data_IF_631462635853
#
_entry.id   IF_631462635853
#
_cell.length_a   1.000
_cell.length_b   1.000
_cell.length_c   1.000
_cell.angle_alpha   90.00
_cell.angle_beta   90.00
_cell.angle_gamma   90.00
#
_symmetry.space_group_name_H-M   'P 1'
#
loop_
_entity.id
_entity.type
_entity.pdbx_description
1 polymer ?
#
# COMPACT_ATOMS: atom_id res chain seq x y z
N UNK A 1 63.00 5.22 -19.03
CA UNK A 1 62.77 4.33 -19.31
C UNK A 1 61.08 4.38 -18.78
N UNK A 2 60.40 4.07 -20.28
CA UNK A 2 58.91 4.00 -20.01
C UNK A 2 58.37 3.00 -19.03
N UNK A 3 57.68 3.31 -18.28
CA UNK A 3 56.15 3.01 -18.10
C UNK A 3 55.04 3.60 -17.20
N UNK A 4 54.22 4.01 -18.09
CA UNK A 4 53.09 4.46 -17.04
C UNK A 4 52.24 3.27 -17.33
N UNK A 5 50.94 3.49 -16.76
CA UNK A 5 49.50 3.99 -15.79
C UNK A 5 49.93 2.76 -14.44
N UNK A 6 48.67 3.73 -13.34
CA UNK A 6 47.98 3.32 -12.22
C UNK A 6 47.28 2.01 -12.77
N UNK A 7 47.61 0.63 -12.19
CA UNK A 7 46.48 -0.51 -12.66
C UNK A 7 45.65 -0.35 -11.24
N UNK A 8 44.43 -0.06 -11.83
CA UNK A 8 43.38 -0.15 -10.42
C UNK A 8 43.97 -1.43 -10.32
N UNK A 9 44.55 -1.87 -8.93
CA UNK A 9 45.14 -2.91 -8.19
C UNK A 9 43.20 -3.56 -8.02
N UNK A 10 43.19 -4.20 -8.54
CA UNK A 10 41.51 -4.74 -8.45
C UNK A 10 41.43 -5.36 -6.42
N UNK A 11 41.65 -4.49 -5.75
CA UNK A 11 40.95 -4.57 -4.37
C UNK A 11 40.61 -6.10 -4.00
N UNK A 12 40.86 -7.38 -4.03
CA UNK A 12 40.46 -8.73 -3.82
C UNK A 12 39.08 -8.51 -2.38
N UNK A 13 39.48 -7.60 -1.46
CA UNK A 13 37.98 -7.07 -0.66
C UNK A 13 37.78 -6.07 -1.26
N UNK A 14 37.48 -5.80 -1.79
CA UNK A 14 36.44 -5.02 -2.60
C UNK A 14 35.45 -5.80 -3.72
N UNK A 15 36.42 -6.83 -3.94
CA UNK A 15 35.40 -7.95 -5.12
C UNK A 15 34.36 -8.84 -4.27
N UNK A 16 35.50 -9.23 -2.81
CA UNK A 16 34.36 -9.84 -2.28
C UNK A 16 33.17 -8.74 -1.47
N UNK A 17 33.73 -7.90 -1.41
CA UNK A 17 32.66 -6.65 -0.60
C UNK A 17 31.37 -6.87 -1.52
N UNK A 18 31.74 -6.46 -2.67
CA UNK A 18 30.60 -6.58 -4.23
C UNK A 18 29.86 -7.70 -4.33
N UNK A 19 30.42 -8.90 -4.06
CA UNK A 19 29.95 -10.44 -4.53
C UNK A 19 28.89 -10.30 -3.22
N UNK A 20 29.49 -9.88 -2.25
CA UNK A 20 28.06 -10.64 -0.92
C UNK A 20 26.94 -9.09 -1.07
N UNK A 21 27.50 -8.28 -1.41
CA UNK A 21 26.60 -7.65 -1.48
C UNK A 21 25.29 -7.47 -3.25
N UNK A 22 26.25 -8.31 -3.85
CA UNK A 22 25.32 -8.91 -5.14
C UNK A 22 24.34 -9.53 -4.87
N UNK A 23 25.24 -10.78 -3.92
CA UNK A 23 24.21 -12.03 -3.33
C UNK A 23 22.67 -11.62 -2.59
N UNK A 24 23.09 -10.49 -1.88
CA UNK A 24 22.05 -9.66 -0.63
C UNK A 24 21.26 -9.22 -1.31
N UNK A 25 21.72 -8.27 -2.40
CA UNK A 25 20.65 -7.65 -3.26
C UNK A 25 19.52 -8.48 -4.31
N UNK A 26 20.62 -9.48 -4.63
CA UNK A 26 19.75 -10.67 -5.64
C UNK A 26 19.06 -11.57 -4.41
N UNK A 27 19.15 -11.87 -3.35
CA UNK A 27 18.51 -12.40 -2.48
C UNK A 27 17.13 -11.80 -2.29
N UNK A 28 17.11 -10.34 -1.75
CA UNK A 28 16.21 -9.35 -1.22
C UNK A 28 15.39 -9.47 -2.62
N UNK A 29 15.77 -9.22 -4.35
CA UNK A 29 15.08 -8.92 -5.30
C UNK A 29 13.97 -10.60 -5.86
N UNK A 30 14.70 -11.69 -4.95
CA UNK A 30 14.18 -13.04 -5.02
C UNK A 30 13.25 -13.17 -4.08
N UNK A 31 13.32 -12.79 -2.97
CA UNK A 31 12.24 -12.61 -1.77
C UNK A 31 10.92 -11.99 -1.76
N UNK A 32 11.33 -10.52 -2.59
CA UNK A 32 10.38 -9.33 -2.92
C UNK A 32 9.56 -10.28 -4.08
N UNK A 33 10.15 -10.91 -5.58
CA UNK A 33 9.57 -11.54 -6.34
C UNK A 33 8.59 -12.75 -5.78
N UNK A 34 8.85 -13.57 -5.54
CA UNK A 34 7.96 -14.65 -4.28
C UNK A 34 6.90 -14.53 -4.17
N UNK A 35 6.62 -13.82 -3.16
CA UNK A 35 5.25 -13.38 -3.34
C UNK A 35 4.70 -12.28 -4.34
N UNK A 36 4.85 -11.92 -5.51
CA UNK A 36 4.91 -11.20 -6.76
C UNK A 36 4.43 -12.06 -7.61
N UNK A 37 4.88 -13.76 -7.86
CA UNK A 37 4.95 -14.49 -8.62
C UNK A 37 3.97 -15.66 -8.03
N UNK A 38 3.12 -15.42 -7.16
CA UNK A 38 2.61 -16.42 -6.23
C UNK A 38 1.43 -16.74 -7.41
N UNK A 39 0.90 -18.33 -7.61
CA UNK A 39 -0.06 -18.43 -8.43
C UNK A 39 -1.16 -18.06 -8.39
N UNK A 40 -1.33 -17.46 -9.83
CA UNK A 40 -2.34 -16.48 -10.03
C UNK A 40 -3.59 -16.88 -9.20
N UNK A 41 -4.00 -16.55 -8.23
CA UNK A 41 -5.01 -16.76 -7.34
C UNK A 41 -6.16 -17.02 -8.44
N UNK A 42 -7.10 -18.05 -8.43
CA UNK A 42 -7.98 -18.20 -9.52
C UNK A 42 -8.88 -17.05 -9.04
N UNK A 43 -9.20 -16.81 -10.26
CA UNK A 43 -10.42 -15.53 -10.21
C UNK A 43 -11.61 -15.59 -9.34
N UNK A 44 -12.10 -14.58 -8.17
CA UNK A 44 -13.01 -15.76 -7.29
C UNK A 44 -14.42 -15.47 -8.03
N UNK A 45 -14.37 -14.98 -8.93
CA UNK A 45 -15.50 -14.41 -9.75
C UNK A 45 -15.96 -15.35 -10.41
N UNK A 46 -17.02 -15.52 -11.09
CA UNK A 46 -17.53 -16.71 -12.12
C UNK A 46 -17.17 -15.93 -13.07
N UNK A 47 -17.07 -16.57 -14.36
CA UNK A 47 -16.89 -15.69 -16.03
C UNK A 47 -18.02 -14.46 -16.10
N UNK A 48 -18.90 -15.58 -16.28
CA UNK A 48 -20.59 -14.61 -15.82
C UNK A 48 -20.09 -13.14 -15.20
N UNK A 49 -19.94 -12.87 -14.21
CA UNK A 49 -19.63 -11.65 -13.68
C UNK A 49 -18.46 -10.82 -14.26
N UNK A 50 -17.50 -11.19 -14.71
CA UNK A 50 -16.36 -11.25 -15.24
C UNK A 50 -16.76 -10.29 -16.76
N UNK A 51 -17.43 -11.44 -17.37
CA UNK A 51 -18.59 -10.87 -18.61
C UNK A 51 -19.59 -9.29 -18.78
N UNK A 52 -20.17 -9.62 -17.62
CA UNK A 52 -21.26 -8.70 -17.34
C UNK A 52 -20.26 -7.18 -17.01
N UNK A 53 -18.97 -7.26 -16.72
CA UNK A 53 -18.30 -6.28 -15.87
C UNK A 53 -17.98 -5.41 -16.97
N UNK A 54 -17.22 -6.34 -18.00
CA UNK A 54 -16.91 -5.79 -19.19
C UNK A 54 -17.88 -5.68 -20.43
N UNK A 55 -19.10 -5.56 -20.02
CA UNK A 55 -20.46 -5.06 -20.90
C UNK A 55 -19.97 -3.46 -20.81
N UNK A 56 -20.58 -3.38 -22.51
CA UNK A 56 -20.79 -1.74 -22.34
C UNK A 56 -21.87 -1.32 -21.95
N UNK A 57 -22.74 -1.70 -21.63
CA UNK A 57 -23.76 -1.55 -20.66
C UNK A 57 -23.52 -1.48 -19.18
N UNK A 58 -22.51 -1.83 -18.65
CA UNK A 58 -22.06 -1.99 -17.61
C UNK A 58 -21.40 -0.20 -16.83
N UNK A 59 -22.63 -0.20 -15.63
CA UNK A 59 -22.74 1.18 -14.96
C UNK A 59 -21.54 1.20 -14.36
N UNK A 60 -20.38 2.54 -14.92
CA UNK A 60 -19.43 2.76 -13.76
C UNK A 60 -19.84 3.38 -12.18
N UNK A 61 -19.46 2.72 -11.25
CA UNK A 61 -19.67 2.83 -10.07
C UNK A 61 -18.54 3.54 -9.29
N UNK A 62 -19.14 4.35 -8.31
CA UNK A 62 -17.74 4.80 -7.30
C UNK A 62 -17.52 3.75 -6.54
N UNK A 63 -15.91 3.75 -6.08
CA UNK A 63 -15.53 2.87 -5.40
C UNK A 63 -15.74 2.94 -3.59
N UNK A 64 -16.06 4.27 -3.36
CA UNK A 64 -16.30 4.64 -2.05
C UNK A 64 -17.85 4.79 -1.87
N UNK A 65 -18.41 4.82 -2.20
CA UNK A 65 -20.43 5.61 -2.42
C UNK A 65 -20.84 5.20 -3.12
N UNK A 66 -20.59 4.15 -4.00
CA UNK A 66 -21.16 3.20 -5.16
C UNK A 66 -22.19 4.04 -5.75
N UNK A 67 -22.38 5.69 -5.60
CA UNK A 67 -23.18 6.17 -6.94
C UNK A 67 -22.77 5.98 -8.34
N UNK A 68 -23.80 5.81 -9.30
CA UNK A 68 -23.28 5.79 -10.79
C UNK A 68 -22.96 6.91 -11.09
N UNK A 69 -21.11 6.66 -11.72
CA UNK A 69 -20.79 7.88 -12.37
C UNK A 69 -21.46 7.50 -14.22
N UNK A 70 -20.78 8.69 -14.33
CA UNK A 70 -20.75 9.43 -15.76
C UNK A 70 -19.58 8.25 -16.08
N UNK A 71 -19.03 7.73 -17.58
CA UNK A 71 -18.13 7.15 -17.90
C UNK A 71 -16.27 8.33 -18.23
N UNK A 72 -17.19 9.75 -18.40
CA UNK A 72 -16.27 10.64 -18.36
C UNK A 72 -15.53 11.22 -16.59
N UNK A 73 -16.48 10.91 -15.77
CA UNK A 73 -16.59 11.44 -14.44
C UNK A 73 -14.59 11.37 -14.02
N UNK A 74 -13.92 12.05 -14.03
CA UNK A 74 -12.84 11.83 -12.70
C UNK A 74 -13.03 12.09 -11.51
N UNK A 75 -14.34 12.62 -10.49
CA UNK A 75 -14.49 12.57 -9.13
C UNK A 75 -15.74 12.45 -9.41
N UNK A 76 -16.21 11.95 -8.52
CA UNK A 76 -17.68 11.18 -7.55
C UNK A 76 -18.07 12.72 -7.48
N UNK A 77 -19.09 13.24 -8.23
CA UNK A 77 -20.34 14.46 -7.57
C UNK A 77 -21.23 14.16 -6.40
N UNK A 78 -20.78 12.92 -5.79
CA UNK A 78 -21.92 12.65 -4.35
C UNK A 78 -20.74 12.75 -2.95
N UNK A 79 -19.25 12.10 -3.48
CA UNK A 79 -18.47 12.06 -2.66
C UNK A 79 -16.93 12.43 -2.64
N UNK A 80 -17.16 13.28 -3.68
CA UNK A 80 -15.60 13.90 -4.41
C UNK A 80 -14.31 12.93 -4.28
N UNK A 81 -14.59 11.81 -4.13
CA UNK A 81 -13.67 10.79 -4.21
C UNK A 81 -13.16 10.53 -5.61
N UNK A 82 -12.14 10.47 -6.03
CA UNK A 82 -11.42 10.32 -7.25
C UNK A 82 -11.74 8.91 -7.93
N UNK A 83 -12.44 8.94 -8.74
CA UNK A 83 -12.91 7.97 -9.39
C UNK A 83 -12.62 7.88 -11.11
N UNK A 84 -12.59 6.47 -11.94
CA UNK A 84 -12.01 6.69 -13.21
C UNK A 84 -11.43 5.54 -13.64
N UNK A 85 -11.16 4.85 -14.88
CA UNK A 85 -9.97 4.04 -15.06
C UNK A 85 -8.48 4.54 -14.58
N UNK A 86 -7.45 3.59 -14.07
CA UNK A 86 -6.16 3.89 -14.14
C UNK A 86 -6.30 5.31 -13.56
N UNK A 87 -6.67 5.52 -12.82
CA UNK A 87 -6.65 7.25 -12.12
C UNK A 87 -5.27 7.44 -11.42
N UNK A 88 -4.76 6.25 -10.90
CA UNK A 88 -3.48 6.20 -9.99
C UNK A 88 -2.37 6.12 -10.99
N UNK A 89 -2.62 6.33 -12.37
CA UNK A 89 -1.44 6.00 -13.70
C UNK A 89 -1.54 7.47 -14.06
N UNK A 90 -2.35 8.34 -13.93
CA UNK A 90 -2.81 9.66 -14.54
C UNK A 90 -1.99 11.05 -14.28
N UNK A 91 -1.21 11.58 -14.61
CA UNK A 91 -0.27 12.56 -14.20
C UNK A 91 -1.02 13.47 -13.34
N UNK A 92 -2.02 13.82 -13.58
CA UNK A 92 -2.78 14.84 -12.66
C UNK A 92 -3.66 14.69 -11.54
N UNK A 93 -4.21 12.98 -11.80
CA UNK A 93 -5.17 12.55 -10.57
C UNK A 93 -4.32 11.26 -9.89
N UNK A 94 -3.73 11.27 -9.67
CA UNK A 94 -2.52 10.24 -8.19
C UNK A 94 -2.49 11.35 -7.85
N UNK A 95 -2.36 12.49 -7.79
CA UNK A 95 -2.21 13.19 -6.32
C UNK A 95 -3.19 13.12 -5.51
N UNK A 96 -4.76 12.86 -5.89
CA UNK A 96 -5.71 13.02 -5.32
C UNK A 96 -5.79 11.60 -4.93
N UNK A 97 -5.68 10.49 -5.32
CA UNK A 97 -6.01 8.87 -4.68
C UNK A 97 -4.25 9.08 -3.42
N UNK A 98 -3.57 9.42 -3.85
CA UNK A 98 -2.43 9.67 -2.64
C UNK A 98 -2.90 10.48 -1.60
N UNK A 99 -3.53 11.35 -2.08
CA UNK A 99 -3.74 12.20 -0.80
C UNK A 99 -5.31 11.44 0.08
N UNK A 100 -6.11 10.80 -0.89
CA UNK A 100 -6.84 9.83 -0.28
C UNK A 100 -5.87 8.94 0.62
N UNK A 101 -5.05 8.40 0.34
CA UNK A 101 -4.57 7.65 1.46
C UNK A 101 -4.04 7.92 2.35
N UNK A 102 -3.53 8.82 1.99
CA UNK A 102 -2.98 9.81 3.10
C UNK A 102 -3.85 10.10 4.56
N UNK A 103 -5.07 10.75 3.77
CA UNK A 103 -6.11 11.03 5.20
C UNK A 103 -6.54 9.63 5.35
N UNK A 104 -6.73 8.59 4.62
CA UNK A 104 -7.36 7.21 5.71
C UNK A 104 -6.08 7.59 6.16
N UNK A 105 -5.27 7.24 6.60
CA UNK A 105 -3.95 6.78 7.52
C UNK A 105 -3.99 8.03 8.75
N UNK A 106 -4.55 9.08 8.59
CA UNK A 106 -4.83 9.86 9.66
C UNK A 106 -6.38 9.39 10.19
N UNK A 107 -7.54 9.85 9.42
CA UNK A 107 -8.82 10.04 9.91
C UNK A 107 -9.45 8.88 9.85
N UNK A 108 -9.11 7.52 9.08
CA UNK A 108 -9.85 6.28 9.08
C UNK A 108 -8.55 5.31 10.36
N UNK A 109 -9.48 4.26 10.23
CA UNK A 109 -9.40 3.14 11.33
C UNK A 109 -8.16 2.25 10.21
N UNK A 110 -7.19 2.19 10.73
CA UNK A 110 -6.19 1.46 10.02
C UNK A 110 -6.02 0.04 10.27
N UNK A 111 -5.71 -0.97 9.52
CA UNK A 111 -5.45 -2.40 9.90
C UNK A 111 -4.40 -2.38 10.71
N UNK A 112 -4.30 -2.95 12.18
CA UNK A 112 -3.15 -2.65 12.77
C UNK A 112 -2.13 -4.23 11.84
N UNK A 113 -1.05 -3.44 12.08
CA UNK A 113 -0.28 -4.27 10.66
C UNK A 113 1.08 -3.77 10.94
N UNK A 114 2.36 -4.44 10.84
CA UNK A 114 3.57 -2.96 11.02
C UNK A 114 3.71 -3.26 9.63
N UNK A 115 3.66 -3.88 8.35
CA UNK A 115 3.58 -3.57 7.06
C UNK A 115 2.73 -2.32 6.84
N UNK A 116 1.83 -2.23 7.50
CA UNK A 116 0.89 -0.82 7.00
C UNK A 116 1.00 0.10 7.88
N UNK A 117 1.56 0.15 9.24
CA UNK A 117 2.38 1.24 9.74
C UNK A 117 3.57 2.02 9.00
N UNK A 118 4.84 0.86 8.80
CA UNK A 118 5.97 1.13 7.64
C UNK A 118 5.71 1.63 6.51
N UNK A 119 4.45 1.46 6.03
CA UNK A 119 4.17 2.06 4.66
C UNK A 119 3.97 3.16 4.54
N UNK A 120 3.12 3.53 5.26
CA UNK A 120 2.78 5.03 5.42
C UNK A 120 3.87 6.12 6.15
N UNK A 121 4.89 5.59 6.99
CA UNK A 121 5.81 6.10 7.14
C UNK A 121 6.65 6.27 5.77
N UNK A 122 7.15 5.25 5.35
CA UNK A 122 7.98 5.29 4.55
C UNK A 122 7.21 6.28 2.90
N UNK A 123 5.93 5.77 3.00
CA UNK A 123 5.55 6.75 1.85
C UNK A 123 5.25 8.38 2.00
N UNK A 124 5.20 8.66 3.47
CA UNK A 124 5.44 9.87 4.03
C UNK A 124 6.82 10.79 3.74
N UNK A 125 7.71 10.13 3.78
CA UNK A 125 9.12 10.57 3.61
C UNK A 125 9.36 10.18 2.28
N UNK A 126 8.80 9.43 1.07
CA UNK A 126 9.23 9.41 -0.40
C UNK A 126 8.71 10.51 -0.99
N UNK A 127 7.23 10.54 -0.87
CA UNK A 127 6.76 11.89 -1.40
C UNK A 127 6.13 13.29 -0.98
N UNK A 128 6.72 13.29 0.72
CA UNK A 128 6.23 14.67 1.14
C UNK A 128 7.26 15.07 2.38
N UNK A 129 8.97 14.56 2.19
CA UNK A 129 9.91 14.55 2.91
C UNK A 129 9.82 16.11 3.98
N UNK A 130 9.39 17.06 3.53
CA UNK A 130 9.29 18.18 4.56
C UNK A 130 7.88 18.56 5.08
N UNK A 131 6.56 18.13 4.53
CA UNK A 131 5.80 17.63 5.50
C UNK A 131 5.59 16.47 6.32
N UNK A 132 6.43 15.44 5.83
CA UNK A 132 6.23 14.41 6.55
C UNK A 132 6.37 14.27 8.28
N UNK A 133 7.22 15.24 8.98
CA UNK A 133 6.52 15.23 10.33
C UNK A 133 5.44 15.56 11.04
N UNK A 134 4.79 16.21 10.37
CA UNK A 134 3.41 16.98 10.48
C UNK A 134 2.79 16.05 10.39
N UNK A 135 2.45 15.07 9.24
CA UNK A 135 1.58 14.02 9.23
C UNK A 135 1.61 12.83 9.96
N UNK A 136 3.37 12.36 10.41
CA UNK A 136 3.56 11.25 11.11
C UNK A 136 2.97 11.60 12.67
N UNK A 137 3.18 13.21 12.90
CA UNK A 137 2.36 13.42 14.30
C UNK A 137 0.95 12.91 14.21
N UNK A 138 0.06 13.47 13.39
CA UNK A 138 -1.29 12.92 13.33
C UNK A 138 -1.33 11.88 13.19
N UNK A 139 -0.79 11.08 12.30
CA UNK A 139 -0.55 9.24 12.18
C UNK A 139 -0.72 9.32 13.64
N UNK A 140 0.51 8.94 13.95
CA UNK A 140 0.66 8.73 15.49
C UNK A 140 -0.27 8.64 16.33
N UNK A 141 -1.01 9.91 16.31
CA UNK A 141 -2.09 10.39 17.60
C UNK A 141 -3.49 9.79 16.48
N UNK A 142 -3.72 9.49 15.49
CA UNK A 142 -4.43 8.99 15.09
C UNK A 142 -4.36 6.84 15.83
N UNK A 143 -3.41 6.48 15.61
CA UNK A 143 -3.25 5.35 15.57
C UNK A 143 -3.24 5.04 17.89
N UNK A 144 -2.47 6.03 18.42
CA UNK A 144 -3.01 5.84 19.86
C UNK A 144 -4.28 6.61 20.29
N UNK A 145 -5.03 6.85 19.28
CA UNK A 145 -6.87 6.52 19.50
C UNK A 145 -7.59 5.19 18.92
N UNK A 146 -6.76 4.56 18.38
CA UNK A 146 -7.29 3.54 18.45
C UNK A 146 -7.27 2.45 19.06
N UNK A 147 -6.10 2.15 19.69
CA UNK A 147 -5.90 1.43 21.22
C UNK A 147 -6.98 1.08 21.74
N UNK A 148 -7.35 0.18 21.91
CA UNK A 148 -8.97 -0.04 22.83
C UNK A 148 -8.28 0.27 24.25
N UNK A 149 -9.20 0.87 25.30
CA UNK A 149 -8.91 1.26 26.51
C UNK A 149 -8.07 -0.50 27.31
N UNK A 150 -7.51 -0.27 28.12
CA UNK A 150 -7.05 -1.72 29.00
C UNK A 150 -8.43 -2.43 30.03
N UNK A 151 -9.81 -1.51 29.71
CA UNK A 151 -11.16 -2.16 30.43
C UNK A 151 -11.56 -3.18 29.45
N UNK A 152 -11.43 -2.85 28.11
CA UNK A 152 -12.30 -3.58 27.38
C UNK A 152 -11.91 -5.49 27.61
N UNK A 153 -10.54 -5.37 27.46
CA UNK A 153 -9.96 -6.56 27.33
C UNK A 153 -10.03 -7.23 28.71
N UNK A 154 -10.54 -7.07 29.61
CA UNK A 154 -10.68 -7.78 30.56
C UNK A 154 -12.49 -8.58 30.69
N UNK A 155 -13.81 -7.90 29.74
CA UNK A 155 -14.69 -8.64 29.95
C UNK A 155 -14.95 -9.71 29.11
N UNK A 156 -14.30 -9.99 27.90
CA UNK A 156 -14.00 -10.32 26.89
C UNK A 156 -14.20 -12.38 27.39
N UNK A 157 -12.85 -12.69 28.86
CA UNK A 157 -12.57 -13.76 29.27
C UNK A 157 -13.51 -14.36 30.11
N UNK A 158 -15.10 -13.84 30.13
CA UNK A 158 -16.45 -14.54 31.03
C UNK A 158 -17.61 -14.53 30.10
N UNK A 159 -17.39 -15.47 29.27
CA UNK A 159 -18.82 -15.55 28.51
C UNK A 159 -18.87 -17.42 28.64
N UNK A 160 -19.83 -18.21 29.82
CA UNK A 160 -19.52 -19.45 29.49
C UNK A 160 -20.46 -19.90 28.68
N UNK A 161 -20.27 -21.12 28.00
CA UNK A 161 -21.16 -21.46 26.27
C UNK A 161 -22.48 -21.36 27.06
N UNK A 162 -23.42 -20.56 26.34
CA UNK A 162 -24.87 -20.79 26.80
C UNK A 162 -25.12 -22.36 26.03
N UNK A 163 -25.28 -23.07 26.92
CA UNK A 163 -26.19 -24.42 26.61
C UNK A 163 -27.80 -23.83 26.08
N UNK A 164 -28.02 -24.32 24.53
CA UNK A 164 -29.73 -24.06 24.69
C UNK A 164 -29.71 -25.64 23.85
N UNK A 165 -30.75 -26.05 24.22
CA UNK A 165 -31.31 -27.46 23.66
C UNK A 165 -31.10 -27.32 22.03
#
# INVERSE_FOLDING_TARGET
>A
MVENPDHPVVNIEGLVVLGIFAIVVYAVVQWLRRPMQGPPTPNPWPEEVETSVQAPDALPLCHRCFTPQDHNGWFCPKCGTATGPYNNLMPYLYIFSQGEVLRAGVMDRIRPGFVSRFGFILFSFAEYFIAAPLYLYFFLRNLSRQSPPPSELQNEDVAPPSSTD
#
